data_IF_491108881448
#
_entry.id   IF_491108881448
#
_cell.length_a   1.000
_cell.length_b   1.000
_cell.length_c   1.000
_cell.angle_alpha   90.00
_cell.angle_beta   90.00
_cell.angle_gamma   90.00
#
_symmetry.space_group_name_H-M   'P 1'
#
loop_
_entity.id
_entity.type
_entity.pdbx_description
1 polymer ?
#
# COMPACT_ATOMS: atom_id res chain seq x y z
N UNK A 1 58.70 1.09 33.59
CA UNK A 1 57.70 0.71 34.58
C UNK A 1 56.10 1.39 33.03
N UNK A 2 55.32 -0.05 33.19
CA UNK A 2 54.68 -0.02 31.81
C UNK A 2 53.69 1.17 32.84
N UNK A 3 52.89 1.90 32.79
CA UNK A 3 51.94 3.01 33.52
C UNK A 3 50.52 2.40 33.59
N UNK A 4 49.73 1.90 34.81
CA UNK A 4 48.54 1.23 35.15
C UNK A 4 47.44 2.13 33.77
N UNK A 5 47.96 3.23 33.40
CA UNK A 5 47.40 3.79 32.63
C UNK A 5 47.11 2.85 31.05
N UNK A 6 48.25 2.38 30.70
CA UNK A 6 47.98 1.70 29.53
C UNK A 6 47.32 0.28 29.74
N UNK A 7 47.79 -0.16 30.61
CA UNK A 7 46.33 -1.68 31.08
C UNK A 7 44.80 -0.87 31.12
N UNK A 8 44.42 -0.31 31.77
CA UNK A 8 42.76 0.54 31.92
C UNK A 8 42.60 0.88 30.55
N UNK A 9 43.45 1.21 29.97
CA UNK A 9 43.20 1.97 28.34
C UNK A 9 42.78 0.39 27.61
N UNK A 10 44.06 -0.52 27.68
CA UNK A 10 43.81 -1.61 26.91
C UNK A 10 42.34 -2.43 27.71
N UNK A 11 42.02 -2.70 28.55
CA UNK A 11 40.87 -3.15 29.35
C UNK A 11 39.75 -2.81 28.88
N UNK A 12 39.44 -1.30 29.01
CA UNK A 12 38.82 -0.42 28.59
C UNK A 12 38.33 -0.92 27.11
N UNK A 13 39.30 -0.36 26.33
CA UNK A 13 39.35 -1.17 24.77
C UNK A 13 39.05 -2.43 24.64
N UNK A 14 38.98 -3.68 25.18
CA UNK A 14 38.59 -4.73 25.48
C UNK A 14 37.59 -4.96 25.36
N UNK A 15 36.98 -4.59 26.82
CA UNK A 15 35.59 -4.17 27.43
C UNK A 15 34.68 -3.81 26.12
N UNK A 16 34.86 -2.48 25.97
CA UNK A 16 34.03 -1.77 24.58
C UNK A 16 33.70 -2.69 23.55
N UNK A 17 35.14 -3.41 22.69
CA UNK A 17 35.12 -3.62 21.32
C UNK A 17 34.24 -5.34 21.71
N UNK A 18 34.30 -6.11 23.14
CA UNK A 18 33.53 -7.34 22.86
C UNK A 18 32.28 -7.27 23.93
N UNK A 19 31.79 -6.13 24.38
CA UNK A 19 30.79 -5.88 25.38
C UNK A 19 29.81 -5.34 23.50
N UNK A 20 29.96 -4.81 22.80
CA UNK A 20 29.52 -3.82 21.70
C UNK A 20 28.69 -4.91 20.90
N UNK A 21 30.00 -6.08 20.59
CA UNK A 21 29.40 -6.95 19.70
C UNK A 21 28.53 -8.15 20.20
N UNK A 22 28.51 -8.31 21.49
CA UNK A 22 27.38 -9.25 22.61
C UNK A 22 26.57 -8.55 22.50
N UNK A 23 26.13 -7.32 22.56
CA UNK A 23 25.06 -6.46 22.80
C UNK A 23 24.42 -6.31 21.02
N UNK A 24 24.93 -6.21 20.39
CA UNK A 24 24.63 -6.41 18.97
C UNK A 24 23.75 -7.62 18.77
N UNK A 25 24.67 -8.61 18.81
CA UNK A 25 24.48 -10.47 18.78
C UNK A 25 23.14 -10.78 19.24
N UNK A 26 23.06 -9.97 20.58
CA UNK A 26 21.33 -10.63 20.93
C UNK A 26 20.51 -9.39 20.54
N UNK A 27 20.85 -8.45 20.64
CA UNK A 27 19.75 -7.32 19.71
C UNK A 27 19.32 -7.95 18.75
N UNK A 28 20.09 -8.54 17.57
CA UNK A 28 19.77 -9.16 16.08
C UNK A 28 18.87 -10.22 16.48
N UNK A 29 19.40 -11.61 17.58
CA UNK A 29 18.98 -12.67 17.67
C UNK A 29 17.76 -12.50 18.43
N UNK A 30 16.95 -11.29 19.23
CA UNK A 30 15.65 -11.00 19.69
C UNK A 30 14.96 -10.55 18.38
N UNK A 31 15.81 -9.33 17.86
CA UNK A 31 14.39 -8.85 16.67
C UNK A 31 14.57 -9.90 15.35
N UNK A 32 15.45 -10.72 15.13
CA UNK A 32 14.94 -11.48 14.34
C UNK A 32 13.35 -12.13 13.65
N UNK A 33 12.76 -12.37 14.67
CA UNK A 33 11.48 -12.89 14.60
C UNK A 33 10.76 -12.15 13.89
N UNK A 34 10.96 -11.05 14.81
CA UNK A 34 9.80 -9.95 14.14
C UNK A 34 10.20 -9.40 13.08
N UNK A 35 11.58 -9.14 12.33
CA UNK A 35 11.93 -8.46 11.34
C UNK A 35 11.45 -9.41 10.23
N UNK A 36 11.57 -10.77 10.37
CA UNK A 36 11.41 -11.71 9.48
C UNK A 36 9.86 -11.97 9.19
N UNK A 37 9.00 -11.88 10.07
CA UNK A 37 7.78 -11.44 9.71
C UNK A 37 7.27 -10.52 9.32
N UNK A 38 7.80 -9.73 9.53
CA UNK A 38 6.97 -8.73 8.94
C UNK A 38 7.35 -8.17 7.43
N UNK A 39 8.99 -8.41 6.74
CA UNK A 39 8.92 -8.79 5.44
C UNK A 39 8.27 -9.89 4.74
N UNK A 40 7.75 -11.24 5.38
CA UNK A 40 6.82 -12.57 5.05
C UNK A 40 5.66 -11.95 5.00
N UNK A 41 4.92 -10.87 6.18
CA UNK A 41 3.88 -10.02 5.69
C UNK A 41 3.61 -9.32 4.45
N UNK A 42 4.70 -8.21 4.35
CA UNK A 42 4.51 -7.64 3.16
C UNK A 42 4.65 -8.31 1.79
N UNK A 43 5.34 -9.19 1.72
CA UNK A 43 5.12 -10.59 0.70
C UNK A 43 3.76 -10.80 0.67
N UNK A 44 3.33 -11.72 1.37
CA UNK A 44 1.57 -12.09 1.12
C UNK A 44 0.86 -10.89 0.59
N UNK A 45 1.10 -9.52 0.83
CA UNK A 45 0.27 -8.60 0.69
C UNK A 45 0.56 -8.54 -0.91
N UNK A 46 1.62 -8.36 -0.99
CA UNK A 46 2.25 -8.32 -2.68
C UNK A 46 1.96 -9.11 -3.59
N UNK A 47 1.66 -10.56 -2.91
CA UNK A 47 0.76 -11.78 -3.84
C UNK A 47 -0.21 -11.85 -3.92
N UNK A 48 -1.08 -11.12 -3.10
CA UNK A 48 -2.60 -10.91 -3.31
C UNK A 48 -2.56 -9.45 -4.37
N UNK A 49 -2.10 -9.02 -4.54
CA UNK A 49 -1.69 -7.76 -5.89
C UNK A 49 -1.03 -8.38 -6.88
N UNK A 50 -0.46 -9.10 -7.11
CA UNK A 50 -0.22 -10.10 -8.41
C UNK A 50 -1.63 -10.73 -8.64
N UNK A 51 -1.91 -11.32 -7.72
CA UNK A 51 -3.01 -12.36 -8.12
C UNK A 51 -4.40 -11.74 -8.40
N UNK A 52 -4.58 -10.21 -8.11
CA UNK A 52 -6.00 -9.34 -7.81
C UNK A 52 -6.04 -9.15 -10.00
N UNK A 53 -7.22 -8.64 -10.31
CA UNK A 53 -7.38 -8.67 -11.37
C UNK A 53 -7.91 -7.11 -11.20
N UNK A 54 -7.34 -6.12 -11.53
CA UNK A 54 -8.09 -4.92 -11.13
C UNK A 54 -7.73 -4.13 -12.96
N UNK A 55 -8.98 -3.99 -13.43
CA UNK A 55 -9.05 -3.35 -14.47
C UNK A 55 -8.59 -2.07 -14.89
N UNK A 56 -8.21 -1.20 -14.03
CA UNK A 56 -7.53 -0.41 -14.04
C UNK A 56 -5.47 -0.84 -13.81
N UNK A 57 -5.40 -1.78 -13.83
CA UNK A 57 -3.72 -2.43 -13.78
C UNK A 57 -3.26 -1.97 -15.17
N UNK A 58 -1.68 -2.16 -15.16
CA UNK A 58 -1.19 -1.60 -16.23
C UNK A 58 -0.38 -2.94 -16.50
N UNK A 59 -0.14 -3.58 -17.34
CA UNK A 59 0.13 -4.82 -17.58
C UNK A 59 1.82 -5.01 -17.40
N UNK A 60 2.42 -4.04 -18.22
CA UNK A 60 4.30 -3.66 -18.14
C UNK A 60 4.26 -3.61 -16.31
N UNK A 61 3.58 -2.42 -15.72
CA UNK A 61 3.85 -2.17 -14.16
C UNK A 61 3.69 -3.36 -13.50
N UNK A 62 2.66 -4.24 -13.77
CA UNK A 62 1.86 -5.27 -12.98
C UNK A 62 3.06 -6.40 -13.03
N UNK A 63 3.67 -6.76 -14.66
CA UNK A 63 5.16 -7.24 -14.79
C UNK A 63 6.14 -7.12 -13.63
N UNK A 64 6.79 -5.91 -13.73
CA UNK A 64 7.69 -5.14 -13.59
C UNK A 64 7.69 -5.27 -12.04
N UNK A 65 6.63 -5.32 -11.27
CA UNK A 65 6.30 -5.55 -10.05
C UNK A 65 6.00 -6.92 -9.40
N UNK A 66 5.60 -7.85 -10.12
CA UNK A 66 5.93 -9.22 -10.55
C UNK A 66 7.26 -10.01 -9.98
N UNK A 67 7.71 -9.13 -11.23
CA UNK A 67 9.11 -9.81 -11.03
C UNK A 67 10.35 -9.40 -9.43
N UNK A 68 9.95 -8.22 -9.61
CA UNK A 68 11.02 -7.81 -8.03
C UNK A 68 10.31 -8.14 -6.91
N UNK A 69 9.13 -8.68 -6.72
CA UNK A 69 8.59 -9.30 -5.71
C UNK A 69 9.12 -10.51 -5.84
N UNK A 70 9.20 -11.28 -6.82
CA UNK A 70 9.83 -13.05 -7.06
C UNK A 70 11.23 -12.88 -6.38
N UNK A 71 11.86 -11.53 -7.11
CA UNK A 71 13.47 -11.58 -6.67
C UNK A 71 13.61 -11.68 -4.70
N UNK A 72 12.49 -10.58 -4.45
CA UNK A 72 12.43 -10.37 -3.10
C UNK A 72 11.92 -11.72 -2.47
N UNK A 73 11.14 -12.47 -2.96
CA UNK A 73 10.61 -13.69 -2.46
C UNK A 73 12.09 -14.98 -2.34
N UNK A 74 12.86 -14.94 -3.05
CA UNK A 74 13.96 -15.95 -3.23
C UNK A 74 15.14 -15.26 -2.25
N UNK A 75 14.73 -14.14 -1.96
CA UNK A 75 16.01 -13.50 -1.28
C UNK A 75 15.76 -13.82 -0.08
N UNK A 76 14.52 -13.46 0.22
CA UNK A 76 13.66 -13.71 1.91
C UNK A 76 14.19 -15.61 2.05
N UNK A 77 13.65 -16.33 1.23
CA UNK A 77 13.90 -17.87 1.25
C UNK A 77 15.14 -18.40 1.30
N UNK A 78 16.14 -18.07 1.39
CA UNK A 78 17.34 -17.84 0.95
C UNK A 78 17.89 -16.96 2.76
N UNK A 79 17.48 -15.92 3.10
CA UNK A 79 17.83 -15.53 4.47
C UNK A 79 17.52 -15.98 5.32
N UNK A 80 16.13 -16.17 5.23
CA UNK A 80 15.63 -17.19 6.22
C UNK A 80 15.90 -18.57 6.72
N UNK A 81 16.23 -19.53 5.50
CA UNK A 81 16.92 -20.49 6.02
C UNK A 81 18.42 -20.07 6.49
N UNK A 82 19.39 -19.64 5.79
CA UNK A 82 20.52 -19.43 6.46
C UNK A 82 20.60 -18.73 8.03
N UNK A 83 19.49 -17.98 8.47
CA UNK A 83 19.47 -17.85 9.69
C UNK A 83 18.88 -18.32 10.75
N UNK A 84 17.84 -19.12 9.88
CA UNK A 84 17.57 -20.58 10.84
C UNK A 84 18.21 -21.17 11.61
N UNK A 85 19.29 -21.81 10.83
CA UNK A 85 20.30 -22.34 11.46
C UNK A 85 21.52 -22.07 12.32
N UNK A 86 21.40 -20.66 12.32
CA UNK A 86 22.55 -20.00 13.41
C UNK A 86 22.33 -19.87 14.65
N UNK A 87 23.49 -20.08 15.14
CA UNK A 87 23.78 -19.94 16.44
C UNK A 87 23.64 -18.83 16.81
N UNK A 88 23.37 -18.52 18.53
CA UNK A 88 23.28 -16.94 18.88
C UNK A 88 24.43 -16.36 19.08
N UNK A 89 25.57 -16.56 18.84
CA UNK A 89 27.28 -16.01 19.28
C UNK A 89 27.43 -16.26 18.02
N UNK A 90 27.56 -16.15 16.64
CA UNK A 90 27.78 -16.21 15.19
C UNK A 90 27.10 -14.98 14.90
N UNK A 91 28.00 -14.00 14.29
CA UNK A 91 27.36 -12.67 13.79
C UNK A 91 26.85 -13.00 12.20
N UNK A 92 25.49 -12.20 12.20
CA UNK A 92 24.44 -12.44 11.47
C UNK A 92 25.01 -11.97 9.82
N UNK A 93 24.57 -12.90 8.74
CA UNK A 93 25.31 -12.43 7.13
C UNK A 93 24.63 -11.74 7.38
N UNK A 94 23.59 -11.26 7.36
CA UNK A 94 22.45 -10.19 7.02
C UNK A 94 21.62 -10.24 8.80
N UNK A 95 21.57 -8.61 8.78
CA UNK A 95 21.10 -7.82 9.94
C UNK A 95 19.73 -7.73 9.84
N UNK A 96 18.78 -7.12 11.36
CA UNK A 96 17.78 -7.14 11.01
C UNK A 96 17.17 -5.61 10.54
N UNK A 97 18.32 -4.62 10.31
CA UNK A 97 18.03 -3.44 9.29
C UNK A 97 18.15 -4.00 8.01
N UNK A 98 18.66 -4.67 7.07
CA UNK A 98 18.66 -5.25 6.07
C UNK A 98 17.74 -5.41 5.90
N UNK A 99 16.80 -6.39 6.83
CA UNK A 99 16.00 -7.36 6.44
C UNK A 99 14.43 -6.30 6.91
N UNK A 100 14.92 -4.92 7.23
CA UNK A 100 13.93 -4.29 7.54
C UNK A 100 13.68 -2.96 6.19
N UNK A 101 14.62 -2.94 5.43
CA UNK A 101 15.07 -2.31 4.49
C UNK A 101 14.22 -2.86 3.15
N UNK A 102 14.81 -4.38 3.36
CA UNK A 102 13.86 -5.22 2.17
C UNK A 102 12.48 -4.93 2.43
N UNK A 103 12.05 -5.00 3.50
CA UNK A 103 10.36 -5.22 4.33
C UNK A 103 9.91 -3.69 3.64
N UNK A 104 10.37 -2.57 3.74
CA UNK A 104 10.15 -0.80 3.45
C UNK A 104 9.94 -1.16 2.16
N UNK A 105 10.64 -1.69 1.31
CA UNK A 105 11.28 -1.27 -0.32
C UNK A 105 9.48 -2.17 -1.17
N UNK A 106 9.78 -3.16 -0.09
CA UNK A 106 8.06 -3.74 -0.99
C UNK A 106 6.94 -3.32 -0.66
N UNK A 107 6.77 -2.35 0.56
CA UNK A 107 5.74 -1.58 0.95
C UNK A 107 5.81 -0.56 0.32
N UNK A 108 6.84 -0.14 -0.14
CA UNK A 108 6.98 1.52 -0.70
C UNK A 108 6.67 0.92 -2.33
N UNK A 109 6.54 -0.03 -2.72
CA UNK A 109 6.30 -0.84 -4.45
C UNK A 109 4.95 -0.87 -4.14
N UNK A 110 3.92 -1.33 -3.14
CA UNK A 110 2.73 -1.67 -2.81
C UNK A 110 1.79 -0.50 -3.18
N UNK A 111 2.48 0.30 -2.56
CA UNK A 111 1.59 1.74 -2.43
C UNK A 111 1.95 2.60 -3.51
N UNK A 112 3.04 2.06 -4.54
CA UNK A 112 2.58 2.65 -5.64
C UNK A 112 2.01 2.15 -6.39
N UNK A 113 1.45 0.85 -6.36
CA UNK A 113 0.46 0.17 -7.20
C UNK A 113 -0.77 0.31 -7.30
N UNK A 114 -1.13 1.05 -5.66
CA UNK A 114 -2.13 1.13 -5.36
C UNK A 114 -2.46 3.06 -5.48
N UNK A 115 -1.38 3.68 -5.63
CA UNK A 115 -1.56 5.08 -6.22
C UNK A 115 -1.78 4.96 -7.47
N UNK A 116 -1.31 4.50 -8.43
CA UNK A 116 -1.11 4.61 -9.79
C UNK A 116 -2.78 3.75 -10.08
N UNK A 117 -2.90 2.64 -9.34
CA UNK A 117 -4.40 2.29 -9.57
C UNK A 117 -5.72 3.17 -9.75
N UNK A 118 -5.69 3.86 -8.20
CA UNK A 118 -6.05 5.66 -8.07
C UNK A 118 -6.17 6.43 -8.72
N UNK A 119 -5.07 6.95 -8.96
CA UNK A 119 -4.89 8.19 -10.24
C UNK A 119 -5.54 7.59 -11.94
N UNK A 120 -5.31 6.35 -12.14
CA UNK A 120 -6.16 5.64 -13.35
C UNK A 120 -7.49 5.71 -13.30
N UNK A 121 -7.81 5.53 -11.96
CA UNK A 121 -9.16 5.33 -11.77
C UNK A 121 -10.12 6.80 -11.94
N UNK A 122 -9.54 8.09 -11.54
CA UNK A 122 -9.80 9.12 -11.18
C UNK A 122 -10.34 9.60 -12.70
N UNK A 123 -8.82 9.47 -13.42
CA UNK A 123 -8.87 9.28 -14.99
C UNK A 123 -9.98 9.42 -15.65
N UNK A 124 -10.31 7.93 -15.58
CA UNK A 124 -11.54 7.37 -16.45
C UNK A 124 -12.54 7.83 -15.94
N UNK A 125 -12.95 8.69 -14.56
CA UNK A 125 -14.29 8.99 -14.00
C UNK A 125 -14.42 10.47 -14.37
N UNK A 126 -13.39 10.82 -14.81
CA UNK A 126 -13.17 12.79 -15.37
C UNK A 126 -13.17 12.16 -16.66
N UNK A 127 -13.04 11.28 -17.48
CA UNK A 127 -12.93 11.04 -18.96
C UNK A 127 -14.61 11.02 -19.10
N UNK A 128 -15.57 10.22 -18.27
CA UNK A 128 -16.67 9.92 -18.94
C UNK A 128 -17.59 11.21 -18.04
N UNK A 129 -17.34 11.67 -17.32
CA UNK A 129 -17.89 12.90 -16.84
C UNK A 129 -18.21 13.61 -18.16
N UNK A 130 -16.95 13.83 -18.54
CA UNK A 130 -16.80 14.62 -19.85
C UNK A 130 -17.78 14.31 -21.34
N UNK A 131 -17.50 12.81 -21.38
CA UNK A 131 -18.16 12.39 -22.50
C UNK A 131 -19.63 12.40 -22.60
N UNK A 132 -19.97 12.47 -21.28
CA UNK A 132 -21.33 12.70 -20.36
C UNK A 132 -21.60 13.59 -20.67
N UNK A 133 -21.33 14.72 -20.31
CA UNK A 133 -21.63 16.72 -20.83
C UNK A 133 -21.62 16.65 -22.25
N UNK A 134 -20.42 16.08 -23.43
CA UNK A 134 -20.49 16.62 -24.68
C UNK A 134 -22.09 15.55 -24.85
N UNK A 135 -22.15 14.59 -24.79
CA UNK A 135 -23.72 14.05 -25.01
C UNK A 135 -24.89 14.54 -25.43
N UNK A 136 -25.07 15.34 -23.77
CA UNK A 136 -26.53 16.02 -23.57
C UNK A 136 -26.12 17.41 -24.25
N UNK A 137 -24.47 18.05 -24.99
CA UNK A 137 -24.96 19.16 -24.92
C UNK A 137 -24.93 19.21 -27.00
N UNK A 138 -24.87 17.87 -27.47
CA UNK A 138 -25.09 17.50 -28.70
C UNK A 138 -26.43 16.72 -28.87
N UNK A 139 -27.19 16.53 -27.77
CA UNK A 139 -28.55 16.07 -28.23
C UNK A 139 -29.43 17.18 -27.87
N UNK A 140 -29.16 18.45 -27.25
CA UNK A 140 -29.87 19.82 -27.14
C UNK A 140 -30.14 20.39 -28.82
N UNK A 141 -28.69 19.97 -29.42
CA UNK A 141 -28.23 20.62 -30.67
C UNK A 141 -28.99 20.13 -31.96
N UNK A 142 -29.74 18.87 -31.54
CA UNK A 142 -30.06 18.57 -32.87
C UNK A 142 -31.62 18.58 -33.24
N UNK A 143 -32.41 19.62 -32.17
CA UNK A 143 -33.96 19.78 -32.87
C UNK A 143 -34.03 21.46 -32.58
N UNK A 144 -33.88 21.83 -34.20
CA UNK A 144 -34.10 23.00 -34.73
C UNK A 144 -36.43 23.08 -34.39
N UNK A 145 -36.27 23.64 -33.53
CA UNK A 145 -37.50 24.16 -32.96
C UNK A 145 -38.25 25.47 -34.24
N UNK A 146 -38.89 24.13 -34.99
CA UNK A 146 -40.05 25.62 -35.80
C UNK A 146 -40.36 26.38 -34.95
N UNK A 147 -40.71 27.45 -35.55
CA UNK A 147 -41.30 28.94 -35.20
C UNK A 147 -42.54 28.69 -35.44
N UNK A 148 -43.59 28.02 -34.49
CA UNK A 148 -45.22 28.03 -34.61
C UNK A 148 -45.04 28.78 -33.88
N UNK A 149 -45.75 30.15 -34.61
CA UNK A 149 -46.55 31.34 -34.07
C UNK A 149 -47.64 31.46 -33.09
N UNK A 150 -47.58 32.38 -32.01
CA UNK A 150 -48.66 32.63 -31.59
C UNK A 150 -50.00 32.04 -31.03
N UNK A 151 -50.36 32.12 -29.36
CA UNK A 151 -51.27 32.75 -28.70
C UNK A 151 -51.54 31.63 -27.54
N UNK A 152 -51.08 32.55 -26.36
CA UNK A 152 -52.17 32.40 -25.32
C UNK A 152 -51.70 31.98 -23.90
N UNK A 153 -51.39 32.38 -22.74
CA UNK A 153 -51.27 32.47 -21.70
C UNK A 153 -52.43 32.61 -20.75
N UNK A 154 -52.07 32.40 -19.16
CA UNK A 154 -53.55 31.30 -18.57
C UNK A 154 -54.60 32.05 -18.07
N UNK A 155 -55.43 31.15 -17.14
CA UNK A 155 -54.85 30.75 -15.32
C UNK A 155 -55.67 29.84 -14.68
N UNK A 156 -54.89 29.76 -13.30
CA UNK A 156 -54.82 28.33 -12.88
C UNK A 156 -56.15 27.89 -11.85
N UNK A 157 -55.63 26.58 -11.25
CA UNK A 157 -56.74 26.67 -9.66
C UNK A 157 -56.17 24.51 -9.60
N UNK A 158 -55.73 24.38 -8.48
CA UNK A 158 -56.24 24.32 -7.30
C UNK A 158 -55.84 23.53 -6.42
N UNK A 159 -54.94 24.02 -4.93
CA UNK A 159 -54.61 22.83 -4.00
C UNK A 159 -55.36 21.89 -3.90
N UNK A 160 -54.81 20.56 -3.04
CA UNK A 160 -55.57 19.99 -2.37
C UNK A 160 -54.22 18.13 -1.90
N UNK A 161 -53.91 18.26 -1.09
CA UNK A 161 -53.37 18.02 0.18
C UNK A 161 -54.07 16.52 0.22
N UNK A 162 -52.95 15.73 1.09
CA UNK A 162 -53.24 14.33 1.64
C UNK A 162 -52.62 13.44 1.45
N UNK A 163 -51.20 13.63 1.68
CA UNK A 163 -50.73 12.67 3.72
C UNK A 163 -50.19 11.10 3.29
N UNK A 164 -49.19 11.17 4.38
CA UNK A 164 -48.92 10.11 5.24
C UNK A 164 -49.12 8.48 4.36
N UNK A 165 -48.07 7.32 5.09
CA UNK A 165 -47.43 7.34 5.93
C UNK A 165 -46.27 6.08 5.24
N UNK A 166 -45.25 5.28 5.51
CA UNK A 166 -45.05 5.06 7.14
C UNK A 166 -43.21 4.92 7.11
N UNK A 167 -42.64 5.49 8.03
CA UNK A 167 -41.40 4.24 8.73
C UNK A 167 -41.51 3.65 9.42
N UNK A 168 -40.94 2.08 9.24
CA UNK A 168 -40.95 1.43 10.12
C UNK A 168 -39.35 0.75 10.06
N UNK A 169 -38.84 0.84 11.85
CA UNK A 169 -37.50 0.33 11.88
C UNK A 169 -37.73 -1.33 12.18
N UNK A 170 -37.10 -1.73 12.19
CA UNK A 170 -37.05 -2.96 12.86
C UNK A 170 -35.88 -3.36 13.61
N UNK A 171 -35.84 -3.81 14.75
CA UNK A 171 -34.94 -3.98 15.62
C UNK A 171 -34.42 -5.75 15.79
N UNK A 172 -33.60 -5.26 16.65
CA UNK A 172 -32.08 -6.11 16.34
C UNK A 172 -32.76 -7.61 17.27
N UNK A 173 -32.24 -8.69 17.05
CA UNK A 173 -32.28 -9.74 17.65
C UNK A 173 -30.15 -9.97 17.19
#
# INVERSE_FOLDING_TARGET
MHSKSVYDERTQSMAKSFADAVIMRRREFENRPRCLEQLGHHLQQARKIMETNDPNDDNDEKKNFTEEIEGKQQWFDDVSGKLASMRTYDNPPFSCDAIQLQSQQIDASIQRIHNNRKRRADERRKAAEKEKEKQQQQQQKQNPQEPSGDQQQPPPMDQQEQTKMDVDPQPEQ
#
